data_IF_781608919480
#
_entry.id   IF_781608919480
#
_cell.length_a   1.000
_cell.length_b   1.000
_cell.length_c   1.000
_cell.angle_alpha   90.00
_cell.angle_beta   90.00
_cell.angle_gamma   90.00
#
_symmetry.space_group_name_H-M   'P 1'
#
loop_
_entity.id
_entity.type
_entity.pdbx_description
1 polymer ?
#
# COMPACT_ATOMS: atom_id res chain seq x y z
N UNK A 1 -60.32 1.17 -33.00
CA UNK A 1 -59.74 0.38 -32.96
C UNK A 1 -58.38 0.83 -32.64
N UNK A 2 -58.32 1.20 -30.97
CA UNK A 2 -57.36 0.44 -30.19
C UNK A 2 -56.59 -0.20 -30.32
N UNK A 3 -55.39 0.55 -29.78
CA UNK A 3 -54.04 0.07 -30.38
C UNK A 3 -53.64 0.26 -28.66
N UNK A 4 -53.73 -1.23 -28.47
CA UNK A 4 -52.66 -1.88 -27.93
C UNK A 4 -51.91 -0.97 -26.42
N UNK A 5 -52.88 -1.07 -25.86
CA UNK A 5 -51.78 -0.41 -24.51
C UNK A 5 -51.36 -1.87 -23.24
N UNK A 6 -50.21 -2.34 -23.95
CA UNK A 6 -50.10 -3.69 -23.66
C UNK A 6 -48.46 -4.21 -23.66
N UNK A 7 -47.25 -2.96 -23.49
CA UNK A 7 -45.98 -3.40 -23.78
C UNK A 7 -45.53 -2.40 -22.19
N UNK A 8 -45.95 -2.27 -20.83
CA UNK A 8 -45.18 -1.84 -20.03
C UNK A 8 -45.24 -2.84 -19.06
N UNK A 9 -45.09 -4.50 -19.40
CA UNK A 9 -45.41 -5.60 -18.47
C UNK A 9 -43.87 -6.23 -18.41
N UNK A 10 -42.76 -5.65 -19.65
CA UNK A 10 -41.45 -6.15 -19.38
C UNK A 10 -40.59 -5.56 -18.61
N UNK A 11 -41.18 -4.37 -18.18
CA UNK A 11 -40.14 -3.32 -17.15
C UNK A 11 -39.30 -3.69 -15.88
N UNK A 12 -40.10 -4.67 -15.16
CA UNK A 12 -39.75 -5.13 -13.90
C UNK A 12 -38.12 -6.26 -13.87
N UNK A 13 -38.22 -7.24 -14.99
CA UNK A 13 -37.26 -8.05 -15.57
C UNK A 13 -36.18 -7.56 -16.17
N UNK A 14 -36.21 -6.47 -16.96
CA UNK A 14 -35.06 -5.61 -17.53
C UNK A 14 -33.92 -5.05 -16.32
N UNK A 15 -34.88 -4.23 -15.31
CA UNK A 15 -34.18 -3.84 -14.56
C UNK A 15 -33.46 -4.82 -13.14
N UNK A 16 -33.85 -6.09 -12.79
CA UNK A 16 -33.32 -7.04 -12.17
C UNK A 16 -32.30 -7.52 -13.39
N UNK A 17 -32.34 -8.00 -14.50
CA UNK A 17 -31.43 -8.18 -15.00
C UNK A 17 -29.92 -7.42 -15.18
N UNK A 18 -30.38 -6.05 -15.36
CA UNK A 18 -29.05 -5.12 -15.23
C UNK A 18 -28.49 -5.26 -13.93
N UNK A 19 -29.18 -5.35 -13.03
CA UNK A 19 -29.00 -4.89 -11.70
C UNK A 19 -27.50 -6.62 -11.33
N UNK A 20 -28.00 -7.85 -11.87
CA UNK A 20 -27.78 -9.26 -11.96
C UNK A 20 -26.27 -9.02 -12.94
N UNK A 21 -26.27 -8.69 -13.96
CA UNK A 21 -25.34 -8.27 -14.61
C UNK A 21 -24.53 -7.68 -14.32
N UNK A 22 -24.81 -6.31 -13.44
CA UNK A 22 -23.61 -5.12 -13.19
C UNK A 22 -23.09 -5.84 -11.93
N UNK A 23 -23.64 -6.65 -10.63
CA UNK A 23 -23.00 -7.52 -9.91
C UNK A 23 -21.91 -8.88 -10.32
N UNK A 24 -22.91 -9.60 -10.80
CA UNK A 24 -22.63 -10.98 -11.29
C UNK A 24 -21.67 -11.33 -12.28
N UNK A 25 -22.09 -10.53 -13.27
CA UNK A 25 -21.57 -10.82 -14.95
C UNK A 25 -19.99 -11.49 -14.82
N UNK A 26 -20.02 -12.45 -15.18
CA UNK A 26 -18.76 -13.77 -15.29
C UNK A 26 -17.69 -12.42 -15.96
N UNK A 27 -16.60 -12.16 -16.03
CA UNK A 27 -15.54 -11.86 -16.63
C UNK A 27 -14.13 -12.66 -16.17
N UNK A 28 -13.10 -12.38 -17.20
CA UNK A 28 -11.73 -12.87 -16.29
C UNK A 28 -11.10 -11.99 -15.46
N UNK A 29 -10.80 -12.96 -14.36
CA UNK A 29 -10.42 -12.90 -13.41
C UNK A 29 -9.01 -11.62 -13.24
N UNK A 30 -8.37 -10.99 -14.58
CA UNK A 30 -7.02 -10.31 -13.95
C UNK A 30 -6.99 -9.29 -13.10
N UNK A 31 -8.03 -8.29 -14.05
CA UNK A 31 -8.18 -7.38 -12.87
C UNK A 31 -7.51 -7.85 -11.01
N UNK A 32 -8.91 -8.81 -10.50
CA UNK A 32 -8.73 -9.11 -9.38
C UNK A 32 -7.25 -10.05 -8.99
N UNK A 33 -6.77 -10.40 -9.71
CA UNK A 33 -5.40 -11.02 -9.57
C UNK A 33 -4.37 -9.55 -9.24
N UNK A 34 -4.38 -8.62 -10.24
CA UNK A 34 -3.65 -7.58 -10.51
C UNK A 34 -3.66 -6.71 -8.75
N UNK A 35 -5.34 -6.95 -8.41
CA UNK A 35 -5.30 -6.22 -6.73
C UNK A 35 -4.97 -7.25 -5.97
N UNK A 36 -4.76 -8.26 -5.88
CA UNK A 36 -4.01 -9.22 -4.93
C UNK A 36 -2.75 -9.05 -5.29
N UNK A 37 -2.08 -8.47 -6.39
CA UNK A 37 -0.61 -8.64 -6.32
C UNK A 37 -0.21 -7.31 -5.44
N UNK A 38 -0.53 -5.89 -6.08
CA UNK A 38 -0.64 -4.72 -5.43
C UNK A 38 -0.91 -4.47 -4.31
N UNK A 39 -2.62 -5.26 -3.77
CA UNK A 39 -2.54 -5.32 -2.09
C UNK A 39 -1.43 -6.02 -1.18
N UNK A 40 -1.04 -7.49 -1.56
CA UNK A 40 -0.47 -8.63 -0.87
C UNK A 40 0.42 -7.84 -0.73
N UNK A 41 1.73 -6.66 -1.71
CA UNK A 41 2.62 -5.96 -1.63
C UNK A 41 2.91 -4.60 -0.95
N UNK A 42 1.72 -4.35 -0.51
CA UNK A 42 1.83 -3.48 0.20
C UNK A 42 0.67 -3.91 1.79
N UNK A 43 0.14 -4.90 1.75
CA UNK A 43 0.37 -5.36 3.15
C UNK A 43 1.89 -5.77 3.95
N UNK A 44 2.86 -6.11 2.74
CA UNK A 44 4.07 -6.77 2.98
C UNK A 44 5.00 -5.60 3.52
N UNK A 45 4.90 -4.31 2.91
CA UNK A 45 5.38 -2.97 3.32
C UNK A 45 4.48 -2.59 4.40
N UNK A 46 3.59 -2.41 4.92
CA UNK A 46 2.64 -2.15 5.97
C UNK A 46 3.38 -3.00 7.33
N UNK A 47 3.24 -4.44 6.85
CA UNK A 47 3.86 -5.09 8.01
C UNK A 47 5.39 -5.12 8.35
N UNK A 48 6.17 -4.43 7.03
CA UNK A 48 7.26 -3.83 7.62
C UNK A 48 8.03 -2.60 8.27
N UNK A 49 7.20 -1.94 8.05
CA UNK A 49 6.66 -0.35 9.14
C UNK A 49 6.17 -1.04 9.88
N UNK A 50 5.58 -2.20 10.63
CA UNK A 50 5.36 -2.33 11.90
C UNK A 50 6.46 -2.92 12.91
N UNK A 51 7.49 -3.53 12.20
CA UNK A 51 8.64 -3.92 12.72
C UNK A 51 9.38 -2.74 13.69
N UNK A 52 9.98 -2.11 13.60
CA UNK A 52 11.06 -1.29 14.48
C UNK A 52 10.16 -0.66 15.74
N UNK A 53 8.74 -0.53 16.01
CA UNK A 53 8.63 0.31 16.96
C UNK A 53 7.17 -0.84 17.45
N UNK A 54 7.37 -2.36 17.52
CA UNK A 54 6.79 -3.37 17.26
C UNK A 54 6.15 -3.38 19.02
N UNK A 55 7.44 -3.82 19.46
CA UNK A 55 6.98 -3.54 21.29
C UNK A 55 6.71 -2.66 21.81
N UNK A 56 7.13 -1.42 21.25
CA UNK A 56 7.07 0.03 21.69
C UNK A 56 5.61 0.62 21.71
N UNK A 57 4.74 0.23 20.49
CA UNK A 57 3.13 0.22 20.61
C UNK A 57 2.76 -0.56 20.82
N UNK A 58 2.92 -2.25 20.73
CA UNK A 58 1.70 -3.34 20.87
C UNK A 58 2.37 -4.01 22.07
N UNK A 59 3.40 -3.82 22.43
CA UNK A 59 3.91 -5.24 23.94
C UNK A 59 3.12 -4.98 24.79
N UNK A 60 3.80 -5.61 25.59
CA UNK A 60 2.78 -5.76 26.78
C UNK A 60 3.13 -4.34 28.39
N UNK A 61 4.46 -3.87 27.78
CA UNK A 61 4.68 -2.51 28.57
C UNK A 61 4.82 -1.20 27.37
N UNK A 62 4.03 -1.77 26.37
CA UNK A 62 4.09 -0.90 25.10
C UNK A 62 2.96 0.59 25.27
N UNK A 63 2.96 1.85 24.87
CA UNK A 63 2.43 2.96 24.44
C UNK A 63 0.57 2.45 25.27
N UNK A 64 0.30 1.58 24.80
CA UNK A 64 -0.90 1.45 24.90
C UNK A 64 -0.42 -0.30 25.34
N UNK A 65 -0.64 -0.29 27.04
CA UNK A 65 -0.20 -1.99 27.25
C UNK A 65 -1.82 -2.79 27.32
N UNK A 66 -2.87 -3.05 26.87
CA UNK A 66 -4.26 -3.58 27.05
C UNK A 66 -4.91 -3.00 25.89
N UNK A 67 -5.69 -4.21 24.98
CA UNK A 67 -6.41 -3.32 23.99
C UNK A 67 -7.75 -2.91 24.57
N UNK A 68 -7.77 -1.46 24.38
CA UNK A 68 -9.21 -0.85 24.87
C UNK A 68 -10.26 -1.57 24.64
N UNK A 69 -11.35 -1.97 25.34
CA UNK A 69 -12.26 -2.62 25.75
C UNK A 69 -13.52 -1.89 25.26
N UNK A 70 -14.19 -2.28 24.13
CA UNK A 70 -15.10 -1.95 23.49
C UNK A 70 -15.89 -3.23 23.55
N UNK A 71 -17.56 -3.14 23.57
CA UNK A 71 -18.28 -4.14 22.89
C UNK A 71 -18.33 -4.73 21.65
N UNK A 72 -18.16 -5.73 21.40
CA UNK A 72 -18.68 -6.35 19.87
C UNK A 72 -17.14 -6.17 19.50
N UNK A 73 -16.18 -6.02 19.96
CA UNK A 73 -14.54 -6.34 18.87
C UNK A 73 -14.28 -7.54 19.35
N UNK A 74 -13.49 -7.96 19.11
CA UNK A 74 -12.37 -8.78 18.94
C UNK A 74 -11.03 -8.53 18.27
N UNK A 75 -9.79 -9.19 18.66
CA UNK A 75 -8.60 -9.74 18.45
C UNK A 75 -8.00 -10.75 18.50
N UNK A 76 -6.82 -10.94 18.08
CA UNK A 76 -6.01 -12.48 18.38
C UNK A 76 -5.24 -12.03 19.52
N UNK A 77 -4.94 -10.45 19.56
CA UNK A 77 -3.76 -9.66 20.82
C UNK A 77 -4.61 -9.34 21.89
N UNK A 78 -6.37 -9.48 22.17
CA UNK A 78 -7.65 -9.43 23.34
C UNK A 78 -6.64 -10.56 24.11
N UNK A 79 -6.41 -11.73 23.70
CA UNK A 79 -6.67 -13.11 24.42
C UNK A 79 -5.07 -13.69 24.64
N UNK A 80 -4.50 -13.28 23.46
CA UNK A 80 -2.99 -13.11 23.68
C UNK A 80 -2.06 -12.08 23.48
N UNK A 81 -1.58 -11.42 24.54
CA UNK A 81 -1.35 -9.99 24.12
C UNK A 81 0.37 -9.92 24.29
N UNK A 82 1.04 -11.18 24.59
CA UNK A 82 2.34 -11.58 24.99
C UNK A 82 3.36 -10.48 23.50
N UNK A 83 4.62 -10.53 24.23
CA UNK A 83 5.81 -10.17 22.77
C UNK A 83 5.76 -11.13 22.31
N UNK A 84 5.78 -12.59 22.68
CA UNK A 84 5.82 -13.84 21.44
C UNK A 84 4.84 -13.45 20.54
N UNK A 85 3.52 -13.50 21.26
CA UNK A 85 2.40 -13.23 20.22
C UNK A 85 2.10 -12.46 19.62
N UNK A 86 2.23 -10.79 19.85
CA UNK A 86 3.25 -10.17 18.87
C UNK A 86 4.32 -10.52 17.61
N UNK A 87 5.12 -11.40 17.74
CA UNK A 87 5.85 -11.71 16.95
C UNK A 87 5.72 -12.61 16.13
N UNK A 88 4.93 -13.42 16.82
CA UNK A 88 4.55 -15.00 15.88
C UNK A 88 3.39 -14.45 14.98
N UNK A 89 2.71 -13.42 15.29
CA UNK A 89 1.69 -12.40 14.90
C UNK A 89 1.88 -11.91 13.24
N UNK A 90 2.84 -11.09 13.68
CA UNK A 90 3.81 -10.21 13.08
C UNK A 90 4.40 -11.33 11.82
N UNK A 91 4.70 -12.24 12.15
CA UNK A 91 5.82 -13.15 11.46
C UNK A 91 4.67 -13.77 10.18
N UNK A 92 3.57 -14.25 10.49
CA UNK A 92 2.44 -15.15 9.93
C UNK A 92 1.80 -13.48 8.90
N UNK A 93 1.49 -12.26 9.31
CA UNK A 93 1.29 -11.59 8.87
C UNK A 93 2.00 -11.12 7.64
N UNK A 94 3.69 -11.24 7.63
CA UNK A 94 4.14 -11.32 6.87
C UNK A 94 4.75 -12.39 5.37
N UNK A 95 4.60 -13.56 6.41
CA UNK A 95 4.55 -14.70 5.34
C UNK A 95 3.52 -14.56 4.82
N UNK A 96 2.23 -14.69 5.12
CA UNK A 96 0.90 -14.92 4.51
C UNK A 96 0.31 -13.36 3.22
N UNK A 97 1.25 -12.23 3.70
CA UNK A 97 0.90 -11.25 2.64
C UNK A 97 1.85 -11.52 1.61
N UNK A 98 2.93 -12.25 1.80
CA UNK A 98 3.80 -12.55 0.68
C UNK A 98 2.93 -13.71 -0.02
N UNK A 99 2.77 -14.54 0.93
CA UNK A 99 1.77 -15.69 -0.04
C UNK A 99 0.52 -15.48 -0.58
N UNK A 100 0.30 -14.03 -0.34
CA UNK A 100 -0.97 -13.49 -0.97
C UNK A 100 -0.45 -12.54 -2.27
N UNK A 101 0.54 -12.29 -2.05
CA UNK A 101 0.97 -11.22 -3.38
C UNK A 101 1.50 -12.42 -4.49
N UNK A 102 1.91 -13.71 -3.87
CA UNK A 102 2.13 -14.58 -5.22
C UNK A 102 0.88 -15.20 -5.35
N UNK A 103 0.21 -15.44 -4.30
CA UNK A 103 -0.93 -15.96 -4.76
C UNK A 103 -0.88 -17.28 -4.49
N UNK A 104 -0.35 -18.41 -4.08
CA UNK A 104 -0.21 -19.44 -3.14
C UNK A 104 -1.43 -19.69 -1.98
N UNK A 105 -1.83 -20.70 -2.04
CA UNK A 105 -3.53 -20.56 -1.05
C UNK A 105 -3.94 -19.13 -0.90
N UNK A 106 -4.36 -18.49 -1.96
CA UNK A 106 -4.04 -17.48 -1.75
C UNK A 106 -5.72 -16.76 -1.18
N UNK A 107 -6.78 -17.72 -1.22
CA UNK A 107 -7.71 -17.40 0.06
C UNK A 107 -7.26 -17.49 1.26
N UNK A 108 -6.97 -18.77 1.76
CA UNK A 108 -6.51 -18.53 3.22
C UNK A 108 -5.51 -17.63 3.36
N UNK A 109 -4.35 -17.31 2.48
CA UNK A 109 -3.69 -16.04 2.96
C UNK A 109 -4.58 -14.82 3.03
N UNK A 110 -5.32 -14.59 2.17
CA UNK A 110 -6.18 -13.03 2.18
C UNK A 110 -6.90 -13.34 3.56
N UNK A 111 -7.25 -14.70 4.21
CA UNK A 111 -7.63 -14.51 5.38
C UNK A 111 -7.11 -14.34 6.28
N UNK A 112 -5.85 -15.37 6.93
CA UNK A 112 -4.48 -14.60 7.45
C UNK A 112 -4.24 -13.04 7.60
N UNK A 113 -4.11 -12.67 6.82
CA UNK A 113 -3.99 -11.08 6.51
C UNK A 113 -5.04 -10.40 6.69
N UNK A 114 -6.37 -10.35 6.54
CA UNK A 114 -7.93 -9.81 7.40
C UNK A 114 -7.62 -10.10 8.83
N UNK A 115 -7.59 -11.28 9.23
CA UNK A 115 -7.89 -11.85 10.95
C UNK A 115 -6.07 -10.65 11.41
N UNK A 116 -4.90 -10.98 11.24
CA UNK A 116 -3.50 -10.10 11.60
C UNK A 116 -3.96 -8.67 11.25
N UNK A 117 -4.03 -8.17 10.30
CA UNK A 117 -4.56 -6.89 10.24
C UNK A 117 -5.67 -5.95 11.34
N UNK A 118 -6.81 -6.94 10.90
CA UNK A 118 -7.71 -6.27 12.26
C UNK A 118 -7.55 -6.35 13.59
N UNK A 119 -6.32 -7.82 13.85
CA UNK A 119 -6.62 -7.95 15.05
C UNK A 119 -5.04 -6.55 15.92
N UNK A 120 -4.32 -6.42 14.69
CA UNK A 120 -2.88 -5.01 14.99
C UNK A 120 -3.43 -3.85 15.54
N UNK A 121 -4.64 -3.58 14.00
CA UNK A 121 -5.50 -2.61 14.37
C UNK A 121 -6.54 -2.13 15.53
N UNK A 122 -6.79 -3.48 16.40
CA UNK A 122 -7.42 -3.01 17.51
C UNK A 122 -6.86 -3.32 18.73
N UNK A 123 -5.18 -3.97 18.51
CA UNK A 123 -4.47 -3.82 19.79
C UNK A 123 -3.40 -2.74 20.03
N UNK A 124 -3.83 -1.98 19.68
CA UNK A 124 -3.99 -0.15 19.70
C UNK A 124 -4.34 0.76 18.37
N UNK A 125 -5.54 0.68 18.88
CA UNK A 125 -6.42 1.91 17.82
C UNK A 125 -6.23 3.09 17.50
N UNK A 126 -5.09 3.74 17.91
CA UNK A 126 -4.46 5.26 17.72
C UNK A 126 -2.93 5.23 17.18
N UNK A 127 -2.64 4.39 16.94
CA UNK A 127 -1.76 4.66 15.58
C UNK A 127 -2.13 4.63 14.58
N UNK A 128 -2.92 4.24 14.18
CA UNK A 128 -3.50 3.89 13.37
C UNK A 128 -4.51 5.12 12.66
N UNK A 129 -4.25 5.45 11.34
CA UNK A 129 -5.29 6.28 10.58
C UNK A 129 -6.52 5.93 9.42
N UNK A 130 -7.02 6.77 8.71
CA UNK A 130 -8.18 5.77 7.74
C UNK A 130 -7.29 5.48 6.47
N UNK A 131 -5.99 5.20 6.37
CA UNK A 131 -5.62 4.59 5.44
C UNK A 131 -5.60 3.06 5.68
N UNK A 132 -5.46 2.61 6.89
CA UNK A 132 -5.26 1.75 7.75
C UNK A 132 -6.67 1.13 7.48
N UNK A 133 -7.97 1.95 8.07
CA UNK A 133 -9.38 1.20 7.76
C UNK A 133 -9.91 1.06 6.56
N UNK A 134 -8.99 1.79 5.39
CA UNK A 134 -8.89 1.02 3.83
C UNK A 134 -8.54 -0.28 3.41
N UNK A 135 -7.12 -0.62 4.24
CA UNK A 135 -6.35 -1.70 3.85
C UNK A 135 -7.22 -3.01 4.54
N UNK A 136 -7.72 -2.38 6.14
CA UNK A 136 -8.89 -3.44 6.52
C UNK A 136 -9.25 -4.07 5.31
N UNK A 137 -10.83 -3.31 4.72
CA UNK A 137 -11.87 -3.30 3.63
C UNK A 137 -11.20 -4.15 3.01
N UNK A 138 -10.37 -3.55 1.81
CA UNK A 138 -9.82 -4.09 0.60
C UNK A 138 -8.97 -5.54 1.53
N UNK A 139 -8.99 -6.12 2.42
CA UNK A 139 -8.37 -7.58 3.07
C UNK A 139 -9.27 -8.61 2.99
N UNK A 140 -10.73 -7.80 3.13
CA UNK A 140 -12.11 -8.32 3.93
C UNK A 140 -12.93 -8.86 2.45
N UNK A 141 -12.63 -8.03 1.77
CA UNK A 141 -13.12 -7.94 0.12
C UNK A 141 -12.09 -8.92 -0.87
N UNK A 142 -10.67 -9.03 -0.43
CA UNK A 142 -10.04 -10.33 -1.06
C UNK A 142 -10.21 -11.54 -0.29
N UNK A 143 -10.65 -12.34 1.31
CA UNK A 143 -10.93 -12.78 1.68
C UNK A 143 -12.30 -13.68 1.49
N UNK A 144 -13.18 -12.95 0.92
CA UNK A 144 -14.59 -13.22 0.08
C UNK A 144 -14.14 -13.69 -1.14
N UNK A 145 -13.51 -13.14 -1.86
CA UNK A 145 -12.86 -13.18 -3.47
C UNK A 145 -12.50 -14.92 -3.77
N UNK A 146 -12.20 -14.62 -5.27
CA UNK A 146 -11.59 -15.51 -5.54
C UNK A 146 -10.31 -15.09 -6.50
N UNK A 147 -9.44 -13.92 -5.51
CA UNK A 147 -8.25 -13.90 -5.45
C UNK A 147 -7.51 -14.60 -6.10
N UNK A 148 -7.06 -15.77 -6.16
CA UNK A 148 -6.38 -17.29 -6.62
C UNK A 148 -6.50 -17.36 -8.19
N UNK A 149 -7.46 -17.01 -8.44
CA UNK A 149 -8.28 -17.96 -9.91
C UNK A 149 -7.54 -16.83 -11.38
N UNK A 150 -6.29 -15.89 -11.09
CA UNK A 150 -5.67 -15.17 -12.09
C UNK A 150 -4.29 -14.93 -11.67
N UNK A 151 -3.17 -15.05 -12.22
CA UNK A 151 -1.68 -14.03 -11.96
C UNK A 151 -1.24 -14.62 -10.96
N UNK A 152 -1.43 -16.34 -10.68
CA UNK A 152 -0.94 -16.94 -9.26
C UNK A 152 -0.38 -18.02 -9.57
N UNK A 153 0.23 -18.48 -8.37
CA UNK A 153 0.69 -19.64 -8.30
C UNK A 153 -0.17 -20.88 -8.40
N UNK A 154 -1.33 -20.46 -7.89
CA UNK A 154 -2.58 -21.44 -7.31
C UNK A 154 -3.30 -21.46 -9.17
N UNK A 155 -3.32 -20.55 -9.68
CA UNK A 155 -3.50 -20.97 -11.08
C UNK A 155 -2.43 -21.53 -11.51
N UNK A 156 -1.46 -21.49 -11.96
CA UNK A 156 -0.19 -21.85 -12.47
C UNK A 156 -0.76 -23.58 -12.55
N UNK A 157 -0.34 -23.88 -10.78
CA UNK A 157 -0.60 -25.46 -10.14
C UNK A 157 -1.81 -25.93 -10.82
N UNK A 158 -2.87 -25.24 -11.26
CA UNK A 158 -3.81 -25.89 -11.75
C UNK A 158 -4.21 -26.18 -13.16
N UNK A 159 -3.82 -24.94 -13.79
CA UNK A 159 -3.60 -24.70 -15.53
C UNK A 159 -2.37 -25.06 -16.44
N UNK A 160 -1.09 -24.94 -15.32
CA UNK A 160 0.16 -25.44 -16.40
C UNK A 160 0.64 -23.54 -16.21
N UNK A 161 -0.08 -22.71 -16.96
CA UNK A 161 0.34 -21.63 -17.28
C UNK A 161 -0.09 -20.72 -15.66
N UNK A 162 0.37 -19.36 -15.65
CA UNK A 162 0.90 -18.32 -14.64
C UNK A 162 0.29 -17.07 -15.49
N UNK A 163 -0.51 -16.92 -16.80
CA UNK A 163 -0.94 -15.72 -16.94
C UNK A 163 -2.39 -16.10 -17.87
N UNK A 164 -3.05 -17.26 -17.17
CA UNK A 164 -4.10 -17.38 -17.77
C UNK A 164 -5.42 -17.19 -16.24
N UNK A 165 -6.36 -16.69 -16.67
CA UNK A 165 -7.49 -16.44 -15.88
C UNK A 165 -8.79 -17.14 -15.94
N UNK A 166 -9.32 -17.43 -14.58
CA UNK A 166 -10.53 -17.92 -15.00
C UNK A 166 -11.65 -17.18 -14.86
N UNK A 167 -12.51 -17.01 -15.59
CA UNK A 167 -13.64 -16.44 -15.64
C UNK A 167 -14.61 -16.44 -14.26
N UNK A 168 -14.76 -15.37 -13.48
CA UNK A 168 -15.02 -15.48 -12.10
C UNK A 168 -15.96 -14.16 -12.07
N UNK A 169 -17.10 -14.32 -10.79
CA UNK A 169 -18.20 -12.89 -10.81
C UNK A 169 -17.51 -11.83 -10.47
N UNK A 170 -17.91 -10.92 -10.83
CA UNK A 170 -17.39 -9.59 -10.68
C UNK A 170 -17.58 -9.12 -9.24
N UNK A 171 -18.38 -9.05 -8.86
CA UNK A 171 -18.95 -8.88 -7.75
C UNK A 171 -18.70 -7.58 -6.42
N UNK A 172 -17.24 -8.52 -6.03
CA UNK A 172 -16.28 -7.95 -4.87
C UNK A 172 -15.28 -6.55 -5.86
N UNK A 173 -15.37 -6.96 -7.21
CA UNK A 173 -14.30 -5.66 -7.72
C UNK A 173 -15.59 -4.46 -7.99
N UNK A 174 -16.45 -4.84 -8.26
CA UNK A 174 -17.78 -3.80 -8.14
C UNK A 174 -18.11 -3.44 -6.80
N UNK A 175 -17.63 -4.11 -5.30
CA UNK A 175 -17.85 -3.52 -3.93
C UNK A 175 -16.92 -2.65 -4.03
N UNK A 176 -15.68 -2.98 -4.60
CA UNK A 176 -14.41 -1.94 -4.26
C UNK A 176 -14.31 -0.55 -5.06
N UNK A 177 -14.77 -0.76 -6.56
CA UNK A 177 -15.67 0.52 -7.52
C UNK A 177 -16.71 1.10 -6.35
N UNK A 178 -17.68 1.01 -5.88
CA UNK A 178 -18.49 1.43 -5.32
C UNK A 178 -18.08 2.13 -3.89
N UNK A 179 -17.01 1.07 -2.93
CA UNK A 179 -16.46 1.67 -1.75
C UNK A 179 -15.84 2.90 -2.72
N UNK A 180 -14.39 3.21 -3.51
CA UNK A 180 -13.73 3.72 -3.89
C UNK A 180 -14.97 5.00 -4.44
N UNK A 181 -16.13 5.46 -4.79
CA UNK A 181 -16.75 6.65 -5.30
C UNK A 181 -17.59 6.36 -3.45
N UNK A 182 -18.38 6.15 -2.47
CA UNK A 182 -18.66 6.32 -1.27
C UNK A 182 -16.79 6.73 -0.31
N UNK A 183 -15.72 6.48 -0.62
CA UNK A 183 -14.69 7.51 0.14
C UNK A 183 -14.59 8.45 -0.30
N UNK A 184 -14.86 9.04 -1.86
CA UNK A 184 -14.67 10.26 -2.21
C UNK A 184 -16.21 11.20 -2.08
N UNK A 185 -16.97 10.56 -1.97
CA UNK A 185 -18.50 11.18 -1.52
C UNK A 185 -17.98 11.80 -0.10
N UNK A 186 -18.01 11.02 0.80
CA UNK A 186 -17.86 11.17 2.27
C UNK A 186 -17.29 12.01 2.50
N UNK A 187 -16.00 12.22 1.92
CA UNK A 187 -14.92 12.81 2.14
C UNK A 187 -15.46 14.25 1.63
N UNK A 188 -16.05 14.34 0.25
CA UNK A 188 -16.47 15.87 -0.06
C UNK A 188 -17.12 15.95 0.80
N UNK A 189 -18.47 15.22 1.16
CA UNK A 189 -18.94 15.90 2.37
C UNK A 189 -18.61 16.62 3.36
N UNK A 190 -17.64 15.27 4.47
CA UNK A 190 -16.67 16.12 5.59
C UNK A 190 -16.18 17.10 4.93
N UNK A 191 -15.49 17.62 4.11
CA UNK A 191 -14.72 18.70 4.28
C UNK A 191 -16.08 20.16 3.52
N UNK A 192 -16.82 19.67 3.28
CA UNK A 192 -17.60 20.86 2.61
C UNK A 192 -18.35 21.18 4.70
N UNK A 193 -18.73 20.40 5.31
CA UNK A 193 -18.97 20.28 6.65
C UNK A 193 -18.26 21.10 7.47
N UNK A 194 -16.86 21.70 7.06
CA UNK A 194 -15.76 22.70 7.71
C UNK A 194 -15.21 23.31 7.03
N UNK A 195 -15.25 24.64 8.16
CA UNK A 195 -15.10 25.95 8.21
C UNK A 195 -14.18 26.80 7.06
N UNK A 196 -12.70 25.74 7.28
CA UNK A 196 -11.56 25.72 7.04
C UNK A 196 -11.80 25.37 4.85
N UNK A 197 -12.45 24.04 4.78
CA UNK A 197 -12.25 23.65 3.18
C UNK A 197 -13.25 24.59 2.69
N UNK A 198 -14.53 25.11 3.42
CA UNK A 198 -15.22 25.84 2.48
C UNK A 198 -14.70 27.35 2.68
N UNK A 199 -13.88 28.07 3.58
CA UNK A 199 -13.35 29.20 3.11
C UNK A 199 -12.24 29.18 2.31
N UNK A 200 -12.34 28.02 1.31
CA UNK A 200 -11.15 27.46 0.36
C UNK A 200 -9.34 27.51 1.40
N UNK A 201 -9.49 28.00 2.74
CA UNK A 201 -8.28 27.84 3.39
C UNK A 201 -7.53 26.28 4.10
N UNK A 202 -7.80 25.65 3.96
CA UNK A 202 -7.64 24.03 4.23
C UNK A 202 -6.46 23.95 4.02
N UNK A 203 -5.91 23.64 2.91
CA UNK A 203 -4.36 23.00 2.09
C UNK A 203 -3.47 24.20 2.47
N UNK A 204 -3.58 25.36 2.73
CA UNK A 204 -2.69 26.63 2.96
C UNK A 204 -2.59 26.12 4.75
N UNK A 205 -3.84 25.31 6.10
CA UNK A 205 -3.51 25.17 7.36
C UNK A 205 -2.25 23.95 7.17
N UNK A 206 -2.77 22.87 6.05
CA UNK A 206 -2.25 21.44 6.18
C UNK A 206 -0.40 21.38 5.96
N UNK A 207 -0.24 22.48 4.61
CA UNK A 207 1.16 22.40 4.77
C UNK A 207 1.99 23.33 5.43
N UNK A 208 1.29 24.06 6.72
CA UNK A 208 1.74 24.77 7.75
C UNK A 208 1.72 23.50 8.94
N UNK A 209 1.55 22.69 8.64
CA UNK A 209 1.79 21.45 10.13
C UNK A 209 3.12 20.87 10.26
N UNK A 210 4.20 21.47 10.71
CA UNK A 210 5.39 20.95 10.47
C UNK A 210 5.52 19.64 10.59
N UNK A 211 4.80 18.58 11.53
CA UNK A 211 4.89 17.28 12.45
C UNK A 211 4.09 16.74 11.50
N UNK A 212 3.71 17.13 10.16
CA UNK A 212 3.16 16.51 9.17
C UNK A 212 3.75 16.97 7.92
N UNK A 213 4.87 17.49 7.92
CA UNK A 213 5.12 17.71 6.33
C UNK A 213 6.32 16.59 6.09
N UNK A 214 6.38 16.28 5.01
CA UNK A 214 7.41 15.34 4.39
C UNK A 214 8.56 15.90 3.65
N UNK A 215 8.49 16.84 2.70
CA UNK A 215 9.21 17.27 1.88
C UNK A 215 8.47 19.43 2.14
N UNK A 216 9.21 20.03 2.40
CA UNK A 216 8.82 21.79 2.44
C UNK A 216 8.66 21.90 0.98
N UNK A 217 6.99 22.68 1.48
CA UNK A 217 6.34 23.18 -0.03
C UNK A 217 6.93 24.15 -0.28
N UNK A 218 7.30 24.47 -1.76
CA UNK A 218 7.77 25.71 -2.50
C UNK A 218 6.95 26.93 -1.98
N UNK A 219 8.03 27.97 -1.97
CA UNK A 219 7.65 29.15 -1.54
C UNK A 219 6.94 30.03 -2.32
N UNK A 220 7.06 29.56 -3.01
CA UNK A 220 5.70 30.49 -4.86
C UNK A 220 4.52 29.96 -4.65
N UNK A 221 4.29 28.71 -3.94
CA UNK A 221 2.99 28.04 -3.91
C UNK A 221 2.61 28.16 -2.45
N UNK A 222 3.57 28.64 -1.22
CA UNK A 222 2.98 28.58 -0.12
C UNK A 222 2.74 29.88 0.32
N UNK A 223 3.31 30.63 -0.18
CA UNK A 223 2.73 32.10 -0.09
C UNK A 223 1.95 33.02 -0.62
N UNK A 224 1.18 32.06 -1.47
CA UNK A 224 0.12 32.75 -2.43
C UNK A 224 -0.84 32.32 -2.67
N UNK A 225 -1.88 32.80 -2.02
CA UNK A 225 -3.12 32.76 -1.21
C UNK A 225 -4.35 32.13 -2.47
N UNK A 226 -4.32 33.15 -3.64
CA UNK A 226 -5.04 32.54 -4.67
C UNK A 226 -4.58 30.82 -5.21
N UNK A 227 -3.40 30.70 -4.94
CA UNK A 227 -2.77 29.58 -5.04
C UNK A 227 -3.74 28.41 -4.47
N UNK A 228 -3.59 28.42 -3.07
CA UNK A 228 -3.87 27.59 -1.88
C UNK A 228 -5.71 27.75 -1.96
N UNK A 229 -6.03 28.75 -2.37
CA UNK A 229 -7.65 28.84 -2.63
C UNK A 229 -8.25 27.45 -3.67
N UNK A 230 -7.30 27.62 -4.84
CA UNK A 230 -7.36 27.58 -5.65
C UNK A 230 -7.33 25.60 -5.59
N UNK A 231 -6.40 25.06 -4.73
CA UNK A 231 -5.63 24.08 -4.33
C UNK A 231 -7.10 23.20 -3.62
N UNK A 232 -7.65 24.33 -2.69
CA UNK A 232 -8.31 23.43 -1.50
C UNK A 232 -9.63 23.07 -2.22
N UNK A 233 -10.04 24.20 -3.05
CA UNK A 233 -11.29 24.38 -3.99
C UNK A 233 -11.10 22.61 -4.71
N UNK A 234 -10.13 22.56 -5.87
CA UNK A 234 -9.92 22.06 -6.93
C UNK A 234 -9.90 20.07 -6.51
N UNK A 235 -9.14 20.30 -5.05
CA UNK A 235 -9.43 18.75 -4.37
C UNK A 235 -10.65 18.34 -4.31
N UNK A 236 -11.65 19.20 -3.49
CA UNK A 236 -13.10 19.20 -3.29
C UNK A 236 -13.81 18.52 -4.62
N UNK A 237 -13.61 19.45 -5.75
CA UNK A 237 -14.12 19.56 -7.18
C UNK A 237 -13.31 18.04 -8.01
N UNK A 238 -12.19 17.46 -7.52
CA UNK A 238 -11.66 16.72 -7.96
C UNK A 238 -12.20 15.51 -7.58
N UNK A 239 -11.93 14.93 -6.07
CA UNK A 239 -12.76 14.36 -5.38
C UNK A 239 -14.37 13.52 -5.40
N UNK A 240 -15.39 15.00 -5.98
CA UNK A 240 -16.82 14.92 -6.16
C UNK A 240 -16.68 14.35 -7.74
N UNK A 241 -15.80 14.69 -8.61
CA UNK A 241 -15.61 14.12 -10.29
C UNK A 241 -15.32 12.92 -10.19
N UNK A 242 -14.16 12.27 -9.08
CA UNK A 242 -13.95 11.07 -9.08
C UNK A 242 -15.58 10.35 -8.59
N UNK A 243 -15.46 10.91 -6.98
CA UNK A 243 -16.99 10.14 -7.14
C UNK A 243 -18.04 10.16 -7.65
N UNK A 244 -18.74 10.45 -8.76
CA UNK A 244 -19.50 10.71 -9.46
C UNK A 244 -19.11 10.02 -11.24
N UNK A 245 -18.12 10.81 -11.64
CA UNK A 245 -17.56 10.12 -13.09
C UNK A 245 -16.87 9.13 -13.41
N UNK A 246 -15.97 8.80 -12.45
CA UNK A 246 -15.13 7.35 -13.04
C UNK A 246 -16.04 6.01 -13.23
N UNK A 247 -17.22 6.34 -13.10
CA UNK A 247 -17.95 5.13 -13.86
C UNK A 247 -18.07 5.70 -15.39
N UNK A 248 -17.80 6.81 -15.63
CA UNK A 248 -17.61 7.15 -16.95
C UNK A 248 -16.66 6.69 -17.76
N UNK A 249 -16.97 5.90 -18.87
CA UNK A 249 -15.92 5.03 -19.34
C UNK A 249 -14.94 6.41 -20.05
N UNK A 250 -15.01 7.32 -20.43
CA UNK A 250 -14.52 8.40 -21.38
C UNK A 250 -13.57 9.46 -20.40
N UNK A 251 -14.49 9.43 -19.30
CA UNK A 251 -13.64 10.45 -17.95
C UNK A 251 -12.78 9.76 -17.06
N UNK A 252 -13.15 8.39 -17.16
CA UNK A 252 -12.57 7.61 -16.28
C UNK A 252 -10.81 7.68 -16.18
N UNK A 253 -10.63 7.55 -16.78
CA UNK A 253 -8.33 7.72 -17.43
C UNK A 253 -8.16 8.63 -16.85
N UNK A 254 -8.22 9.65 -16.82
CA UNK A 254 -8.39 11.45 -16.92
C UNK A 254 -8.73 11.45 -15.46
N UNK A 255 -9.76 10.94 -14.69
CA UNK A 255 -10.04 11.13 -13.55
C UNK A 255 -8.98 10.25 -12.26
N UNK A 256 -8.82 8.89 -12.63
CA UNK A 256 -7.93 8.37 -12.26
C UNK A 256 -6.41 9.27 -11.92
N UNK A 257 -6.04 9.61 -13.39
CA UNK A 257 -4.75 9.58 -13.52
C UNK A 257 -4.70 11.20 -13.07
N UNK A 258 -5.57 11.84 -12.92
CA UNK A 258 -5.45 13.19 -11.56
C UNK A 258 -5.86 12.98 -10.38
N UNK A 259 -6.47 11.72 -9.75
CA UNK A 259 -6.53 11.65 -8.71
C UNK A 259 -4.75 10.59 -8.40
N UNK A 260 -3.97 10.04 -9.33
CA UNK A 260 -2.86 9.37 -9.03
C UNK A 260 -1.91 10.77 -8.72
N UNK A 261 -2.22 11.73 -9.62
CA UNK A 261 -1.35 13.07 -9.43
C UNK A 261 -1.48 13.98 -7.97
N UNK A 262 -2.95 14.04 -7.45
CA UNK A 262 -3.43 14.18 -6.27
C UNK A 262 -2.88 13.22 -5.24
N UNK A 263 -2.61 11.84 -5.27
CA UNK A 263 -2.02 11.15 -4.14
C UNK A 263 -0.96 11.01 -3.81
N UNK A 264 -0.26 11.40 -4.69
CA UNK A 264 1.26 11.19 -4.88
C UNK A 264 2.01 12.78 -4.26
N UNK A 265 1.30 13.50 -4.75
CA UNK A 265 1.75 15.34 -3.98
C UNK A 265 0.94 15.42 -2.91
N UNK A 266 0.01 14.87 -2.02
CA UNK A 266 -0.08 14.37 -0.79
C UNK A 266 0.59 13.70 -0.30
N UNK A 267 1.18 12.18 -0.71
CA UNK A 267 2.45 11.25 -0.08
C UNK A 267 3.54 11.85 -0.40
N UNK A 268 3.98 13.32 -1.02
CA UNK A 268 4.97 13.77 -1.08
C UNK A 268 5.55 15.18 -0.14
N UNK A 269 4.45 15.35 0.01
CA UNK A 269 3.90 16.75 1.07
C UNK A 269 3.62 16.74 2.49
N UNK A 270 2.49 15.63 2.60
CA UNK A 270 2.46 15.32 3.93
C UNK A 270 2.21 13.83 4.35
N UNK A 271 2.54 13.60 5.28
CA UNK A 271 2.93 12.70 6.27
C UNK A 271 1.26 11.68 6.34
N UNK A 272 0.64 11.07 5.60
CA UNK A 272 -0.49 10.46 5.56
C UNK A 272 -0.44 8.78 5.76
N UNK A 273 0.97 8.42 5.95
CA UNK A 273 1.38 7.01 5.92
C UNK A 273 0.87 6.06 4.44
N UNK A 274 -0.04 5.29 4.68
CA UNK A 274 -0.35 4.22 3.67
C UNK A 274 -1.67 4.55 2.46
N UNK A 275 -2.59 5.89 3.58
CA UNK A 275 -3.60 6.16 2.47
C UNK A 275 -3.58 6.17 0.97
N UNK A 276 -2.36 6.70 0.63
CA UNK A 276 -2.23 6.93 -0.55
C UNK A 276 -1.90 6.05 -1.67
N UNK A 277 -1.02 4.32 -0.95
CA UNK A 277 -0.64 3.73 -1.67
C UNK A 277 -2.39 2.82 -1.81
N UNK A 278 -2.71 2.64 -0.70
CA UNK A 278 -4.89 1.64 -0.69
C UNK A 278 -5.38 2.49 -1.73
N UNK A 279 -5.25 3.66 -1.94
CA UNK A 279 -6.29 4.23 -2.78
C UNK A 279 -6.14 3.93 -4.08
N UNK A 280 -4.31 3.61 -4.82
CA UNK A 280 -3.55 3.44 -5.64
C UNK A 280 -4.41 2.15 -5.80
N UNK A 281 -4.26 1.04 -4.97
CA UNK A 281 -4.84 -0.49 -5.36
C UNK A 281 -6.25 -0.67 -5.65
N UNK A 282 -7.30 0.53 -4.67
CA UNK A 282 -8.66 0.31 -5.03
C UNK A 282 -8.93 1.03 -6.46
N UNK A 283 -8.26 1.91 -6.92
CA UNK A 283 -7.83 2.82 -8.65
C UNK A 283 -8.08 1.28 -9.71
N UNK A 284 -7.06 0.31 -8.85
CA UNK A 284 -7.18 -1.10 -10.29
C UNK A 284 -7.99 -1.76 -10.30
N UNK A 285 -9.10 -1.26 -9.54
CA UNK A 285 -10.69 -2.08 -9.37
C UNK A 285 -11.23 -1.41 -10.42
N UNK A 286 -10.81 -0.04 -11.12
CA UNK A 286 -11.43 0.44 -12.45
C UNK A 286 -10.79 -0.12 -13.93
N UNK A 287 -9.63 -0.33 -14.03
CA UNK A 287 -8.86 -0.80 -14.59
C UNK A 287 -9.47 -1.98 -15.48
N UNK A 288 -9.88 -1.87 -17.14
CA UNK A 288 -10.13 -3.14 -17.77
C UNK A 288 -9.55 -4.51 -17.52
N UNK A 289 -9.99 -5.69 -17.84
CA UNK A 289 -9.44 -7.02 -17.45
C UNK A 289 -8.14 -7.19 -18.88
N UNK A 290 -8.61 -6.34 -20.21
CA UNK A 290 -8.24 -6.72 -21.20
C UNK A 290 -7.13 -5.55 -21.43
N UNK A 291 -7.17 -4.44 -20.71
CA UNK A 291 -6.11 -4.14 -20.29
C UNK A 291 -5.01 -4.53 -19.59
N UNK A 292 -5.20 -5.44 -18.54
CA UNK A 292 -3.91 -5.98 -17.87
C UNK A 292 -3.83 -7.52 -18.63
N UNK A 293 -4.72 -7.58 -19.68
CA UNK A 293 -4.18 -9.53 -20.34
C UNK A 293 -3.22 -8.43 -21.28
N UNK A 294 -3.57 -7.69 -22.24
CA UNK A 294 -3.03 -7.02 -23.30
C UNK A 294 -1.21 -6.13 -22.64
N UNK A 295 -0.76 -6.59 -21.27
CA UNK A 295 0.33 -6.70 -20.31
C UNK A 295 1.64 -7.12 -21.39
N UNK A 296 2.61 -6.73 -22.27
CA UNK A 296 3.25 -6.79 -23.19
C UNK A 296 4.40 -8.01 -22.52
N UNK A 297 4.44 -8.70 -23.97
CA UNK A 297 5.52 -9.70 -23.34
C UNK A 297 7.02 -9.92 -22.98
N UNK A 298 7.17 -8.57 -22.87
CA UNK A 298 8.35 -7.82 -22.38
C UNK A 298 8.41 -8.00 -20.85
N UNK A 299 7.31 -7.58 -20.07
CA UNK A 299 6.65 -7.35 -18.61
C UNK A 299 6.55 -8.63 -18.58
N UNK A 300 5.94 -9.43 -18.80
CA UNK A 300 5.81 -11.19 -18.85
C UNK A 300 7.41 -11.57 -18.44
N UNK A 301 8.06 -10.97 -19.50
CA UNK A 301 10.00 -11.91 -19.74
C UNK A 301 10.61 -11.37 -18.51
N UNK A 302 10.57 -9.91 -18.00
CA UNK A 302 11.03 -9.28 -16.75
C UNK A 302 10.47 -9.94 -15.24
N UNK A 303 9.11 -10.07 -15.58
CA UNK A 303 8.76 -10.93 -14.22
C UNK A 303 9.23 -12.32 -14.32
N UNK A 304 9.46 -13.10 -15.08
CA UNK A 304 9.71 -14.18 -15.20
C UNK A 304 11.55 -14.58 -14.79
N UNK A 305 12.42 -13.07 -15.01
CA UNK A 305 13.79 -13.32 -15.28
C UNK A 305 14.37 -12.75 -13.55
N UNK A 306 12.98 -12.09 -12.78
CA UNK A 306 13.44 -12.32 -11.34
C UNK A 306 13.12 -13.42 -10.62
N UNK A 307 12.17 -14.15 -11.35
CA UNK A 307 12.28 -15.20 -11.00
C UNK A 307 13.05 -16.34 -11.12
N UNK A 308 13.89 -16.17 -12.24
CA UNK A 308 14.88 -17.25 -12.77
C UNK A 308 16.17 -16.87 -11.81
N UNK A 309 16.67 -15.77 -11.70
CA UNK A 309 17.55 -15.11 -10.80
C UNK A 309 17.47 -15.70 -9.39
N UNK A 310 16.44 -15.48 -9.34
CA UNK A 310 16.44 -16.56 -7.74
C UNK A 310 16.38 -18.13 -7.64
N UNK A 311 16.36 -18.41 -9.04
CA UNK A 311 17.04 -20.04 -9.01
C UNK A 311 18.10 -20.41 -9.35
N UNK A 312 18.98 -19.29 -10.58
CA UNK A 312 20.08 -19.51 -10.28
C UNK A 312 21.23 -19.20 -9.30
N UNK A 313 20.62 -18.11 -8.57
CA UNK A 313 21.93 -18.18 -7.73
C UNK A 313 21.80 -19.26 -6.17
N UNK A 314 20.73 -19.93 -6.04
CA UNK A 314 20.76 -21.19 -5.48
C UNK A 314 21.51 -22.76 -6.07
N UNK A 315 21.36 -22.39 -7.55
CA UNK A 315 21.98 -23.60 -8.27
C UNK A 315 23.55 -23.18 -8.34
N UNK A 316 24.39 -21.27 -8.37
CA UNK A 316 25.78 -21.72 -8.04
C UNK A 316 26.23 -21.95 -6.98
N UNK A 317 25.32 -21.92 -5.97
CA UNK A 317 25.88 -21.89 -4.48
C UNK A 317 25.87 -23.47 -3.88
N UNK A 318 25.70 -24.95 -5.06
CA UNK A 318 25.46 -25.97 -4.48
C UNK A 318 26.99 -26.84 -4.55
N UNK A 319 27.38 -27.55 -4.08
CA UNK A 319 28.60 -28.62 -4.08
C UNK A 319 28.11 -29.32 -5.30
N UNK A 320 29.24 -29.07 -6.48
CA UNK A 320 29.21 -30.25 -7.63
C UNK A 320 28.19 -31.30 -7.48
N UNK A 321 28.72 -32.23 -6.13
CA UNK A 321 28.52 -33.43 -6.45
C UNK A 321 26.69 -33.78 -6.02
N UNK A 322 26.08 -32.72 -5.19
CA UNK A 322 24.55 -32.90 -5.47
C UNK A 322 24.53 -31.60 -6.72
N UNK A 323 24.92 -31.94 -7.51
CA UNK A 323 24.28 -30.78 -8.85
C UNK A 323 23.12 -32.61 -9.43
N UNK A 324 22.15 -32.23 -10.23
CA UNK A 324 21.58 -32.50 -11.26
C UNK A 324 22.07 -33.09 -12.18
N UNK A 325 22.29 -34.32 -12.68
CA UNK A 325 23.46 -35.42 -13.75
C UNK A 325 23.06 -34.16 -14.91
N UNK A 326 21.72 -33.94 -15.67
CA UNK A 326 21.49 -32.56 -16.46
C UNK A 326 22.11 -31.56 -16.42
N UNK A 327 22.42 -31.16 -15.20
CA UNK A 327 23.19 -29.58 -14.96
C UNK A 327 24.87 -30.09 -15.31
N UNK A 328 25.24 -31.47 -14.11
CA UNK A 328 26.68 -31.61 -14.69
C UNK A 328 26.83 -31.80 -16.11
N UNK A 329 26.06 -32.20 -17.26
CA UNK A 329 26.38 -32.87 -18.68
C UNK A 329 26.78 -31.38 -19.61
N UNK A 330 25.52 -30.18 -19.48
CA UNK A 330 25.51 -29.05 -19.25
C UNK A 330 26.98 -28.53 -19.27
N UNK A 331 27.16 -28.12 -17.99
CA UNK A 331 28.86 -27.87 -17.54
C UNK A 331 29.88 -28.22 -18.17
N UNK A 332 29.99 -29.46 -18.57
CA UNK A 332 31.00 -30.23 -19.28
C UNK A 332 31.06 -30.12 -20.56
N UNK A 333 30.23 -30.00 -21.68
CA UNK A 333 29.79 -29.22 -22.74
C UNK A 333 30.41 -28.11 -23.05
N UNK A 334 30.27 -27.26 -22.32
CA UNK A 334 30.61 -25.75 -22.27
C UNK A 334 32.46 -25.85 -21.75
N UNK A 335 32.74 -26.27 -20.94
CA UNK A 335 34.27 -26.66 -20.98
C UNK A 335 35.26 -26.94 -22.04
N UNK A 336 34.31 -27.91 -22.93
CA UNK A 336 34.92 -28.77 -24.25
C UNK A 336 35.01 -27.72 -25.45
N UNK A 337 34.00 -26.31 -25.29
CA UNK A 337 34.21 -25.63 -26.97
C UNK A 337 34.90 -24.10 -26.25
N UNK A 338 36.25 -24.21 -25.44
CA UNK A 338 36.83 -22.70 -25.35
C UNK A 338 37.79 -23.12 -26.20
N UNK A 339 38.52 -22.01 -27.43
CA UNK A 339 39.49 -22.60 -27.97
C UNK A 339 41.03 -22.60 -26.88
N UNK A 340 42.13 -22.74 -27.10
CA UNK A 340 43.37 -22.70 -26.28
C UNK A 340 44.12 -21.36 -27.14
N UNK A 341 45.03 -20.89 -26.13
CA UNK A 341 45.21 -19.58 -26.47
C UNK A 341 46.80 -19.93 -27.48
N UNK A 342 47.23 -19.03 -28.37
CA UNK A 342 48.09 -19.43 -29.30
C UNK A 342 49.58 -19.39 -28.65
N UNK A 343 50.43 -20.50 -29.37
CA UNK A 343 51.66 -20.34 -28.43
C UNK A 343 52.29 -19.55 -29.81
N UNK A 344 53.47 -19.51 -29.01
CA UNK A 344 55.08 -18.24 -29.82
C UNK A 344 55.96 -18.55 -31.44
N UNK A 345 55.95 -18.04 -31.92
CA UNK A 345 56.68 -17.99 -33.04
C UNK A 345 57.89 -16.67 -33.16
N UNK A 346 58.67 -16.81 -33.28
CA UNK A 346 59.62 -15.33 -33.11
C UNK A 346 60.64 -15.13 -34.51
N UNK A 347 61.27 -14.30 -34.50
CA UNK A 347 62.48 -13.84 -35.59
C UNK A 347 61.96 -12.95 -36.45
N UNK A 348 62.56 -11.62 -37.53
CA UNK A 348 63.41 -10.90 -36.14
C UNK A 348 63.95 -9.71 -37.58
N UNK A 349 64.49 -8.23 -36.40
CA UNK A 349 65.43 -7.56 -37.35
C UNK A 349 64.67 -6.10 -38.26
N UNK A 350 64.93 -5.53 -38.76
CA UNK A 350 66.13 -4.27 -37.73
C UNK A 350 65.81 -2.79 -37.38
N UNK A 351 66.31 -2.33 -37.08
CA UNK A 351 66.14 -0.89 -36.71
C UNK A 351 66.92 0.10 -38.24
N UNK A 352 67.03 1.67 -37.83
CA UNK A 352 67.50 2.20 -36.23
C UNK A 352 66.93 3.78 -35.95
N UNK A 353 67.27 4.15 -34.77
CA UNK A 353 67.10 5.38 -34.23
C UNK A 353 65.79 6.25 -33.78
N UNK A 354 65.60 7.31 -33.28
CA UNK A 354 66.57 8.33 -32.40
C UNK A 354 65.71 8.96 -31.16
N UNK A 355 65.90 9.21 -29.97
CA UNK A 355 66.66 8.70 -28.97
C UNK A 355 66.17 9.32 -27.98
N UNK A 356 67.16 8.93 -26.32
CA UNK A 356 66.76 9.96 -25.18
C UNK A 356 65.38 8.89 -24.25
N UNK A 357 67.02 8.58 -23.14
CA UNK A 357 66.76 7.69 -21.74
C UNK A 357 65.60 8.10 -20.66
N UNK A 358 65.10 7.46 -19.82
CA UNK A 358 63.86 7.96 -19.10
C UNK A 358 64.81 8.30 -17.86
N UNK A 359 63.72 8.53 -16.48
CA UNK A 359 63.96 8.38 -14.96
C UNK A 359 62.58 8.70 -14.35
N UNK A 360 62.21 7.15 -13.80
CA UNK A 360 61.86 7.25 -12.35
C UNK A 360 59.94 7.85 -11.50
N UNK A 361 59.30 7.07 -11.95
CA UNK A 361 58.09 7.89 -10.95
C UNK A 361 58.62 7.21 -8.99
N UNK A 362 58.43 7.90 -8.34
CA UNK A 362 57.87 7.81 -7.03
C UNK A 362 56.61 8.01 -6.72
N UNK A 363 56.06 6.95 -5.72
CA UNK A 363 55.14 7.22 -5.92
C UNK A 363 54.51 7.26 -3.84
N UNK A 364 54.79 8.53 -3.63
CA UNK A 364 54.33 9.66 -2.43
C UNK A 364 53.44 10.43 -2.84
N UNK A 365 52.61 10.96 -2.89
CA UNK A 365 51.69 11.88 -2.30
C UNK A 365 50.23 11.58 -2.05
N UNK A 366 49.78 11.44 -0.71
CA UNK A 366 48.38 11.65 -0.12
C UNK A 366 48.34 12.98 0.46
N UNK A 367 46.98 14.05 0.28
CA UNK A 367 46.79 14.83 1.08
C UNK A 367 45.63 14.69 2.23
N UNK A 368 45.53 14.30 3.08
CA UNK A 368 44.90 14.48 4.09
C UNK A 368 44.44 16.01 4.55
N UNK A 369 43.19 16.53 4.84
CA UNK A 369 42.15 17.11 5.65
C UNK A 369 42.68 18.73 5.69
N UNK A 370 41.10 18.85 5.65
CA UNK A 370 41.12 20.53 6.51
C UNK A 370 39.83 20.57 7.64
N UNK A 371 40.47 20.64 8.68
CA UNK A 371 39.16 20.73 10.00
C UNK A 371 39.52 21.92 10.74
N UNK A 372 38.63 23.00 10.79
CA UNK A 372 38.57 24.31 11.48
C UNK A 372 37.21 24.58 11.27
N UNK A 373 35.96 24.69 12.58
CA UNK A 373 36.55 24.97 14.09
C UNK A 373 36.34 26.42 14.15
N UNK A 374 34.88 27.00 14.53
CA UNK A 374 34.91 27.78 15.00
C UNK A 374 33.80 28.11 16.48
N UNK A 375 34.53 28.37 17.56
CA UNK A 375 33.82 28.52 18.88
C UNK A 375 33.31 30.24 18.66
N UNK A 376 32.07 30.44 19.20
CA UNK A 376 31.43 30.29 20.48
C UNK A 376 30.13 31.25 20.70
N UNK A 377 29.68 30.86 21.15
CA UNK A 377 28.93 31.68 22.43
C UNK A 377 27.66 31.30 23.27
N UNK A 378 27.66 31.27 24.09
CA UNK A 378 26.83 30.65 25.13
C UNK A 378 25.44 31.71 25.58
N UNK A 379 24.58 31.34 25.95
CA UNK A 379 22.92 31.75 25.68
C UNK A 379 22.13 31.64 26.31
N UNK A 380 22.02 31.22 27.47
CA UNK A 380 21.48 30.74 29.29
C UNK A 380 20.15 31.34 29.03
N UNK A 381 19.07 31.36 28.19
CA UNK A 381 17.66 32.06 29.10
C UNK A 381 16.46 30.67 29.13
N UNK A 382 16.63 30.85 30.46
CA UNK A 382 15.01 30.05 31.06
C UNK A 382 14.06 31.13 30.50
N UNK A 383 13.24 30.43 29.97
CA UNK A 383 11.47 30.37 29.82
C UNK A 383 10.34 30.65 30.45
N UNK A 384 10.22 31.38 31.50
CA UNK A 384 9.37 30.94 32.45
C UNK A 384 8.14 31.60 32.30
N UNK A 385 6.65 30.90 32.49
CA UNK A 385 5.18 31.36 31.95
C UNK A 385 4.86 30.99 30.26
N UNK A 386 3.43 30.33 30.00
CA UNK A 386 2.57 30.54 31.15
C UNK A 386 1.45 29.02 30.80
N UNK A 387 1.42 28.37 31.98
CA UNK A 387 0.00 27.53 31.65
C UNK A 387 -1.02 27.97 31.54
N UNK A 388 -1.71 27.95 30.48
CA UNK A 388 -3.14 28.45 30.69
C UNK A 388 -4.60 27.00 30.41
N UNK A 389 -5.02 27.09 31.91
CA UNK A 389 -5.97 25.65 31.55
C UNK A 389 -6.91 25.81 31.21
N UNK A 390 -7.89 24.81 30.41
CA UNK A 390 -9.10 25.36 29.74
C UNK A 390 -9.99 25.67 31.00
N UNK A 391 -10.99 26.84 30.60
CA UNK A 391 -12.23 26.91 31.09
C UNK A 391 -12.62 25.89 31.80
N UNK A 392 -13.40 25.84 33.43
CA UNK A 392 -14.31 24.47 33.83
C UNK A 392 -15.69 24.75 33.87
N UNK A 393 -16.46 23.81 33.03
CA UNK A 393 -17.77 23.22 32.64
C UNK A 393 -18.71 23.39 34.01
N UNK A 394 -19.50 24.39 34.44
CA UNK A 394 -19.98 24.52 36.15
C UNK A 394 -20.67 23.35 36.27
N UNK A 395 -20.38 22.55 37.69
CA UNK A 395 -21.49 21.41 37.74
C UNK A 395 -22.68 21.77 38.75
N UNK A 396 -24.27 21.79 38.20
CA UNK A 396 -25.24 22.35 39.39
C UNK A 396 -25.16 21.44 40.65
N UNK A 397 -25.49 22.22 41.64
CA UNK A 397 -25.66 21.62 42.94
C UNK A 397 -26.46 21.17 43.49
N UNK A 398 -26.45 20.19 44.13
CA UNK A 398 -27.59 19.16 45.04
C UNK A 398 -28.75 20.10 45.04
N UNK A 399 -30.20 19.00 45.27
CA UNK A 399 -31.38 18.93 45.98
C UNK A 399 -32.15 17.82 46.33
N UNK A 400 -31.79 17.52 48.00
CA UNK A 400 -32.45 16.99 48.86
C UNK A 400 -33.79 15.99 48.41
N UNK A 401 -32.95 15.10 49.11
CA UNK A 401 -34.00 13.82 49.32
C UNK A 401 -34.83 14.27 50.44
N UNK A 402 -36.28 13.05 50.27
CA UNK A 402 -36.88 12.87 51.47
C UNK A 402 -36.82 11.88 51.42
N UNK A 403 -36.93 10.53 52.97
CA UNK A 403 -37.25 9.40 52.92
C UNK A 403 -39.16 9.43 52.66
N UNK A 404 -39.36 7.92 52.13
CA UNK A 404 -40.21 6.96 53.25
C UNK A 404 -41.23 6.04 52.36
N UNK A 405 -41.45 4.63 52.72
CA UNK A 405 -42.34 3.56 52.62
C UNK A 405 -43.06 2.96 51.67
N UNK A 406 -42.88 1.41 52.12
CA UNK A 406 -44.02 0.58 51.74
C UNK A 406 -43.99 -0.49 50.79
N UNK A 407 -43.15 -1.68 51.45
CA UNK A 407 -43.89 -2.98 51.06
C UNK A 407 -44.70 -2.96 49.49
N UNK A 408 -44.37 -4.06 48.51
CA UNK A 408 -45.23 -4.50 48.03
C UNK A 408 -44.74 -5.71 47.50
N UNK A 409 -45.46 -7.04 47.16
CA UNK A 409 -45.38 -8.73 47.19
C UNK A 409 -46.31 -8.96 46.10
N UNK A 410 -45.31 -9.81 45.15
CA UNK A 410 -46.10 -10.48 44.25
C UNK A 410 -44.70 -11.18 43.68
N UNK A 411 -44.15 -12.44 43.61
CA UNK A 411 -45.17 -13.39 43.08
C UNK A 411 -45.39 -13.48 41.56
#
# INVERSE_FOLDING_TARGET
MIGSFHDLRGRPGAVVEAWRSFWFRSEPAYTLGLIRIAFGALVVAWALSLRPDLHELFGEDGVVPHQPSRSYRWGIFEVWSSDQALMIGWIILLLSSIALAAGWHARLAAVLVFVLVISFQRRDPFVFNSGDYLLRIEALFLALSSCGAALSLDQRRRTGSFWSAQCRSVWLVRLMQVQLSLIYLASVRAKMESTAWSNGTAVSYTLRVDDLQVLPTPEWLSTNAMLMNLVTWGTIALELAIGIFVWNRRLRPWLLLAGVVMHTMIMTTVSVAFFSFAMFVLYMAFVPWETVERLPHSVRLLAMSCISVLRTGRAKQMPLEDLPEAAKKQLNHSAATSPAPPENAADGRTGPGEDGEPTAVDPHHLPQNRVEAIHSSSGSERWVGATQSPPAKAAPSSRRAPKSRRRGRAR
#
